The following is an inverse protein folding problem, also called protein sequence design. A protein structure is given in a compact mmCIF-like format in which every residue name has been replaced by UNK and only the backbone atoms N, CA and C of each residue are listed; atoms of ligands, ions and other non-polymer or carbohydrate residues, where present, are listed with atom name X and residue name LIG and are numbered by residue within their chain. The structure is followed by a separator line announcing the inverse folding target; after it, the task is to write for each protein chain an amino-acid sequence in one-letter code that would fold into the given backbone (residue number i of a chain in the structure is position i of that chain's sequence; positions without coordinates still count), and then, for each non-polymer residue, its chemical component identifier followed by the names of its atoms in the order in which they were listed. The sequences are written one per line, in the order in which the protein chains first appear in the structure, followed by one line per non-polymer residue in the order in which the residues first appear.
data_IF_286032436048
#
_entry.id   IF_286032436048
#
_cell.length_a   1.000
_cell.length_b   1.000
_cell.length_c   1.000
_cell.angle_alpha   90.00
_cell.angle_beta   90.00
_cell.angle_gamma   90.00
#
_symmetry.space_group_name_H-M   'P 1'
#
loop_
_entity.id
_entity.type
_entity.pdbx_description
1 polymer ?
#
# COMPACT_ATOMS: atom_id res chain seq x y z
N UNK A 1 21.10 -14.28 5.73
CA UNK A 1 20.49 -13.54 5.53
C UNK A 1 21.07 -12.69 4.77
N UNK A 2 20.42 -11.93 3.22
CA UNK A 2 21.41 -11.07 2.25
C UNK A 2 20.42 -9.67 2.94
N UNK A 3 21.21 -8.75 2.82
CA UNK A 3 21.01 -7.62 3.49
C UNK A 3 19.67 -6.82 2.07
N UNK A 4 18.59 -7.12 1.89
CA UNK A 4 17.99 -6.24 1.17
C UNK A 4 17.77 -4.83 1.45
N UNK A 5 17.79 -4.13 0.28
CA UNK A 5 17.14 -2.67 0.00
C UNK A 5 16.23 -2.65 -0.88
N UNK A 6 15.65 -1.02 -0.30
CA UNK A 6 14.46 -0.50 -1.83
C UNK A 6 14.62 0.64 -2.11
N UNK A 7 14.68 0.81 -3.63
CA UNK A 7 14.60 1.80 -4.28
C UNK A 7 13.01 2.41 -3.94
N UNK A 8 13.15 3.55 -3.89
CA UNK A 8 11.74 4.04 -4.61
C UNK A 8 12.09 4.69 -5.73
N UNK A 9 10.87 4.45 -6.61
CA UNK A 9 10.99 4.59 -8.27
C UNK A 9 9.64 5.52 -8.49
N UNK A 10 10.16 7.18 -8.39
CA UNK A 10 8.72 7.90 -8.83
C UNK A 10 8.04 7.60 -10.12
N UNK A 11 6.91 7.57 -10.58
CA UNK A 11 6.13 7.45 -11.72
C UNK A 11 4.73 8.10 -11.83
N UNK A 12 4.10 8.47 -12.83
CA UNK A 12 3.32 9.33 -12.97
C UNK A 12 3.12 10.27 -12.13
N UNK A 13 2.07 11.11 -11.45
CA UNK A 13 2.37 12.14 -10.67
C UNK A 13 2.41 11.90 -9.19
N UNK A 14 2.34 11.04 -8.44
CA UNK A 14 2.21 10.74 -6.97
C UNK A 14 2.64 8.68 -6.91
N UNK A 15 2.78 8.04 -8.19
CA UNK A 15 3.17 6.78 -8.12
C UNK A 15 4.42 6.31 -6.97
N UNK A 16 4.40 5.22 -6.51
CA UNK A 16 5.94 4.60 -5.91
C UNK A 16 5.96 3.26 -6.62
N UNK A 17 6.70 2.76 -7.66
CA UNK A 17 7.05 1.55 -7.72
C UNK A 17 8.18 1.42 -7.01
N UNK A 18 7.57 -0.16 -6.76
CA UNK A 18 9.28 -0.60 -5.74
C UNK A 18 10.04 -1.44 -6.13
N UNK A 19 11.19 -1.23 -6.22
CA UNK A 19 12.54 -1.88 -6.62
C UNK A 19 13.04 -2.85 -5.22
N UNK A 20 13.19 -3.90 -4.80
CA UNK A 20 13.25 -4.63 -3.77
C UNK A 20 15.10 -5.21 -4.67
N UNK A 21 15.87 -4.98 -3.60
CA UNK A 21 17.52 -5.26 -4.68
C UNK A 21 18.67 -6.10 -3.37
N UNK A 22 19.58 -6.44 -4.04
CA UNK A 22 20.78 -7.16 -3.03
C UNK A 22 21.81 -6.53 -3.02
N UNK A 23 21.88 -5.52 -4.66
CA UNK A 23 23.19 -4.72 -5.38
C UNK A 23 23.34 -5.21 -6.53
N UNK A 24 22.68 -6.98 -6.55
CA UNK A 24 23.29 -7.11 -8.16
C UNK A 24 21.35 -8.07 -8.36
N UNK A 25 20.74 -8.43 -8.06
CA UNK A 25 19.42 -9.03 -8.46
C UNK A 25 18.09 -7.87 -7.65
N UNK A 26 17.28 -7.83 -8.43
CA UNK A 26 15.94 -7.20 -7.99
C UNK A 26 14.63 -7.70 -8.28
N UNK A 27 13.69 -7.12 -7.56
CA UNK A 27 12.32 -7.53 -7.63
C UNK A 27 11.51 -6.74 -7.93
N UNK A 28 10.73 -6.07 -8.92
CA UNK A 28 9.83 -4.96 -8.70
C UNK A 28 8.53 -4.99 -8.42
N UNK A 29 7.71 -4.23 -7.47
CA UNK A 29 5.91 -4.38 -7.31
C UNK A 29 5.84 -3.41 -7.81
N UNK A 30 4.39 -3.95 -9.00
CA UNK A 30 3.35 -3.02 -9.22
C UNK A 30 4.14 -1.88 -10.34
N UNK A 31 4.75 -2.53 -11.60
CA UNK A 31 5.65 -1.90 -12.01
C UNK A 31 4.67 -0.84 -13.77
N UNK A 32 4.11 -0.46 -13.11
CA UNK A 32 3.11 0.60 -13.53
C UNK A 32 3.61 1.67 -14.93
N UNK A 33 5.16 1.78 -14.92
CA UNK A 33 5.51 2.35 -15.92
C UNK A 33 7.12 1.22 -16.04
N UNK A 34 7.45 0.96 -17.19
CA UNK A 34 8.60 0.36 -17.53
C UNK A 34 9.63 1.25 -17.09
N UNK A 35 9.60 2.68 -18.13
CA UNK A 35 10.69 3.09 -18.32
C UNK A 35 11.55 3.60 -17.02
N UNK A 36 11.13 3.95 -16.15
CA UNK A 36 11.53 4.50 -14.74
C UNK A 36 12.25 3.47 -14.18
N UNK A 37 11.69 1.79 -14.59
CA UNK A 37 12.08 1.07 -13.89
C UNK A 37 13.34 0.43 -14.66
N UNK A 38 13.01 0.62 -15.84
CA UNK A 38 14.79 0.22 -16.96
C UNK A 38 15.69 1.26 -16.25
N UNK A 39 15.16 2.23 -16.30
CA UNK A 39 16.47 3.49 -16.00
C UNK A 39 16.67 3.41 -14.71
N UNK A 40 16.34 2.89 -13.47
CA UNK A 40 16.52 2.36 -12.08
C UNK A 40 17.74 1.45 -12.13
N UNK A 41 17.28 0.45 -12.92
CA UNK A 41 17.41 -0.82 -12.80
C UNK A 41 18.99 -1.03 -13.63
N UNK A 42 19.51 0.33 -14.53
CA UNK A 42 20.51 1.03 -15.53
C UNK A 42 21.36 1.34 -14.26
N UNK A 43 20.79 2.29 -13.60
CA UNK A 43 21.92 3.22 -12.77
C UNK A 43 22.01 2.09 -11.50
N UNK A 44 21.27 1.56 -10.86
CA UNK A 44 21.95 0.71 -10.11
C UNK A 44 22.89 -0.67 -10.04
N UNK A 45 22.81 -0.74 -11.62
CA UNK A 45 23.21 -1.72 -12.36
C UNK A 45 22.67 -3.25 -11.62
N UNK A 46 21.59 -3.26 -11.52
CA UNK A 46 20.32 -4.54 -11.37
C UNK A 46 20.20 -5.50 -12.43
N UNK A 47 19.53 -6.43 -11.83
CA UNK A 47 19.46 -7.49 -13.02
C UNK A 47 18.08 -7.74 -12.32
N UNK A 48 16.70 -6.96 -13.10
CA UNK A 48 15.76 -8.21 -13.12
C UNK A 48 15.30 -9.81 -12.57
N UNK A 49 14.79 -9.96 -11.53
CA UNK A 49 14.67 -11.47 -11.52
C UNK A 49 13.16 -12.13 -11.20
N UNK A 50 12.11 -10.58 -10.71
CA UNK A 50 10.72 -11.03 -10.70
C UNK A 50 10.33 -9.98 -10.55
N UNK A 51 9.08 -9.82 -11.23
CA UNK A 51 7.66 -8.86 -10.81
C UNK A 51 6.52 -9.07 -10.09
N UNK A 52 6.03 -8.34 -9.43
CA UNK A 52 5.30 -8.73 -8.41
C UNK A 52 4.29 -7.67 -8.38
N UNK A 53 3.06 -8.28 -8.54
CA UNK A 53 1.26 -7.54 -8.66
C UNK A 53 0.38 -7.17 -7.41
N UNK A 54 0.19 -6.33 -7.26
CA UNK A 54 -1.38 -5.98 -6.03
C UNK A 54 -2.67 -6.17 -6.43
N UNK A 55 -2.90 -5.70 -7.78
CA UNK A 55 -4.13 -5.72 -8.25
C UNK A 55 -3.84 -4.96 -9.86
N UNK A 56 -5.19 -4.91 -10.50
CA UNK A 56 -5.15 -4.50 -12.24
C UNK A 56 -5.07 -3.75 -12.44
N UNK A 57 -5.37 -2.51 -11.69
CA UNK A 57 -5.28 -0.65 -12.17
C UNK A 57 -3.84 -0.66 -13.30
N UNK A 58 -4.40 -0.15 -14.03
CA UNK A 58 -2.92 0.59 -15.15
C UNK A 58 -1.82 0.93 -14.75
N UNK A 59 -2.28 1.88 -13.74
CA UNK A 59 -0.48 2.33 -13.02
C UNK A 59 0.22 1.24 -11.97
N UNK A 60 0.08 0.32 -11.94
CA UNK A 60 0.24 -0.65 -11.15
C UNK A 60 0.94 -2.23 -12.27
N UNK A 61 0.61 -1.96 -13.83
CA UNK A 61 0.31 -3.13 -14.46
C UNK A 61 1.06 -2.57 -15.63
N UNK A 62 0.88 -1.20 -16.04
CA UNK A 62 0.95 -0.77 -17.45
C UNK A 62 2.77 -0.90 -17.95
N UNK A 63 3.96 -1.38 -17.32
CA UNK A 63 4.85 -1.69 -17.36
C UNK A 63 4.96 -3.05 -17.54
N UNK A 64 3.90 -4.34 -17.14
CA UNK A 64 4.62 -5.64 -16.90
C UNK A 64 5.24 -6.05 -18.75
N UNK A 65 4.87 -6.02 -19.06
CA UNK A 65 4.68 -6.45 -20.80
C UNK A 65 6.10 -6.10 -21.08
N UNK A 66 6.39 -5.32 -21.07
CA UNK A 66 7.85 -4.52 -21.56
C UNK A 66 8.79 -5.45 -20.71
N UNK A 67 8.64 -5.12 -19.58
CA UNK A 67 9.50 -5.69 -18.74
C UNK A 67 9.99 -7.05 -18.64
N UNK A 68 8.20 -7.84 -18.11
CA UNK A 68 8.88 -9.30 -18.26
C UNK A 68 8.96 -9.92 -19.93
N UNK A 69 9.21 -9.51 -21.31
CA UNK A 69 9.63 -9.49 -22.41
C UNK A 69 11.07 -9.07 -22.34
N UNK A 70 11.76 -8.69 -21.89
CA UNK A 70 12.88 -7.81 -22.09
C UNK A 70 13.71 -8.68 -21.04
N UNK A 71 13.55 -9.24 -20.01
CA UNK A 71 14.24 -9.82 -18.29
C UNK A 71 13.83 -11.67 -18.89
N UNK A 72 12.69 -11.62 -19.14
CA UNK A 72 12.54 -13.53 -18.95
C UNK A 72 12.00 -13.59 -17.70
N UNK A 73 11.62 -12.77 -16.93
CA UNK A 73 11.58 -12.78 -15.77
C UNK A 73 9.88 -13.54 -15.50
N UNK A 74 9.87 -14.22 -14.36
CA UNK A 74 8.19 -14.81 -13.57
C UNK A 74 7.62 -13.15 -13.39
N UNK A 75 6.56 -13.37 -13.53
CA UNK A 75 5.21 -12.36 -13.17
C UNK A 75 4.79 -13.05 -12.14
N UNK A 76 4.48 -12.62 -10.70
CA UNK A 76 3.50 -13.03 -9.41
C UNK A 76 2.33 -12.06 -9.65
N UNK A 77 1.01 -12.47 -9.43
CA UNK A 77 -0.07 -11.50 -9.28
C UNK A 77 -1.17 -12.21 -8.95
N UNK A 78 -2.34 -11.60 -8.70
CA UNK A 78 -3.50 -12.01 -8.12
C UNK A 78 -4.21 -12.60 -9.01
N UNK A 79 -5.19 -13.93 -8.72
CA UNK A 79 -5.25 -15.33 -9.29
C UNK A 79 -6.85 -14.45 -9.54
N UNK A 80 -7.65 -13.66 -8.73
CA UNK A 80 -8.76 -13.31 -8.91
C UNK A 80 -8.74 -11.82 -9.96
N UNK A 81 -7.83 -11.23 -10.89
CA UNK A 81 -8.11 -10.17 -11.31
C UNK A 81 -7.40 -10.71 -12.69
N UNK A 82 -7.90 -9.85 -13.79
CA UNK A 82 -7.71 -10.05 -14.98
C UNK A 82 -6.47 -9.10 -15.43
N UNK A 83 -5.22 -9.54 -15.37
CA UNK A 83 -4.11 -9.39 -15.68
C UNK A 83 -3.59 -10.15 -16.89
N UNK A 84 -3.08 -9.39 -17.53
CA UNK A 84 -2.57 -9.77 -18.68
C UNK A 84 -0.69 -10.29 -18.67
N UNK A 85 -0.13 -11.43 -18.68
CA UNK A 85 1.39 -11.47 -18.57
C UNK A 85 1.00 -12.26 -16.93
N UNK A 86 0.35 -12.10 -16.54
CA UNK A 86 0.90 -13.31 -14.90
C UNK A 86 1.27 -14.68 -14.94
N UNK A 87 2.51 -14.87 -14.58
CA UNK A 87 2.54 -16.54 -14.85
C UNK A 87 2.54 -17.35 -13.90
N UNK A 88 2.45 -16.67 -12.48
CA UNK A 88 2.32 -17.19 -11.19
C UNK A 88 1.34 -16.56 -10.64
N UNK A 89 -0.24 -16.89 -11.10
CA UNK A 89 -1.10 -16.49 -10.12
C UNK A 89 -1.91 -16.90 -8.91
N UNK A 90 -1.50 -16.06 -7.89
CA UNK A 90 -1.53 -16.54 -6.31
C UNK A 90 -3.09 -15.82 -5.71
N UNK A 91 -3.20 -17.25 -4.09
CA UNK A 91 -4.27 -16.47 -4.06
C UNK A 91 -3.75 -16.27 -2.12
N UNK A 92 -4.59 -16.03 -1.00
CA UNK A 92 -4.80 -16.07 0.12
C UNK A 92 -3.93 -17.24 0.54
N UNK A 93 -2.80 -16.94 1.11
CA UNK A 93 -1.71 -18.11 1.94
C UNK A 93 -0.85 -18.80 0.92
N UNK A 94 -0.84 -18.70 -0.04
CA UNK A 94 0.66 -18.96 -1.17
C UNK A 94 1.40 -17.87 -0.46
N UNK A 95 2.84 -18.84 -0.85
CA UNK A 95 4.35 -18.00 -0.70
C UNK A 95 4.54 -17.74 -2.04
N UNK A 96 5.70 -17.20 -2.12
CA UNK A 96 6.54 -16.01 -3.29
C UNK A 96 7.61 -16.11 -2.70
N UNK A 97 8.47 -17.14 -3.51
CA UNK A 97 9.87 -17.32 -2.90
C UNK A 97 11.19 -16.56 -4.52
N UNK A 98 11.46 -15.70 -4.25
CA UNK A 98 12.50 -14.89 -5.38
C UNK A 98 13.73 -15.45 -5.16
N UNK A 99 14.52 -16.49 -5.36
CA UNK A 99 15.20 -17.26 -5.17
C UNK A 99 16.92 -16.39 -4.97
N UNK A 100 16.83 -15.73 -6.19
CA UNK A 100 17.93 -15.03 -6.26
C UNK A 100 18.45 -13.86 -5.29
N UNK A 101 17.60 -13.13 -4.40
CA UNK A 101 17.02 -11.69 -3.70
C UNK A 101 16.85 -12.92 -2.14
N UNK A 102 17.03 -14.67 -1.72
CA UNK A 102 16.54 -14.88 -0.76
C UNK A 102 15.54 -14.53 0.12
N UNK A 103 14.33 -13.83 -0.88
CA UNK A 103 12.84 -13.31 -0.62
C UNK A 103 12.49 -14.15 -0.51
N UNK A 104 11.38 -14.44 0.40
CA UNK A 104 10.00 -14.96 0.69
C UNK A 104 8.81 -14.17 1.21
N UNK A 105 7.94 -14.15 0.63
CA UNK A 105 6.87 -13.34 0.97
C UNK A 105 5.21 -13.98 0.79
N UNK A 106 4.65 -14.25 2.03
CA UNK A 106 3.22 -13.90 2.36
C UNK A 106 2.61 -13.09 1.41
N UNK A 107 1.64 -13.96 0.55
CA UNK A 107 0.20 -13.28 0.53
C UNK A 107 -1.39 -13.26 0.87
N UNK A 108 -1.65 -12.34 1.38
CA UNK A 108 -2.68 -11.73 1.45
C UNK A 108 -3.89 -11.30 0.79
N UNK A 109 -5.10 -11.81 0.75
CA UNK A 109 -6.06 -11.22 0.01
C UNK A 109 -6.43 -9.98 0.64
N UNK A 110 -6.81 -8.95 -0.20
CA UNK A 110 -7.15 -7.88 0.95
C UNK A 110 -8.35 -6.89 0.18
N UNK A 111 -9.64 -7.42 -0.45
CA UNK A 111 -10.20 -7.27 -1.29
C UNK A 111 -11.26 -5.97 -0.82
N UNK A 112 -11.47 -4.62 -1.30
CA UNK A 112 -12.05 -3.90 -1.16
C UNK A 112 -11.62 -2.54 -2.10
N UNK A 113 -10.36 -2.25 -2.67
CA UNK A 113 -10.16 -1.20 -3.94
C UNK A 113 -10.62 -1.44 -5.16
N UNK A 114 -9.98 -3.27 -5.29
CA UNK A 114 -10.58 -4.00 -6.04
C UNK A 114 -11.07 -5.42 -5.64
N UNK A 115 -11.69 -6.16 -6.23
CA UNK A 115 -11.94 -7.62 -5.49
C UNK A 115 -11.03 -8.65 -5.37
N UNK A 116 -10.20 -8.85 -6.11
CA UNK A 116 -9.34 -9.49 -6.16
C UNK A 116 -7.80 -9.03 -5.60
N UNK A 117 -7.56 -7.38 -5.31
CA UNK A 117 -6.72 -6.77 -4.23
C UNK A 117 -5.66 -8.25 -3.65
N UNK A 118 -4.50 -8.04 -3.52
CA UNK A 118 -4.11 -8.89 -2.86
C UNK A 118 -2.57 -7.51 -2.32
N UNK A 119 -1.88 -8.49 -0.92
CA UNK A 119 -0.90 -7.58 -0.51
C UNK A 119 0.08 -8.74 -0.35
N UNK A 120 1.94 -8.70 -0.61
CA UNK A 120 2.66 -9.16 -0.10
C UNK A 120 3.44 -9.20 1.63
N UNK A 121 3.52 -10.06 2.51
CA UNK A 121 4.07 -9.81 3.53
C UNK A 121 5.46 -10.46 3.60
N UNK A 122 6.78 -9.71 3.68
CA UNK A 122 7.97 -10.52 4.04
C UNK A 122 8.09 -10.27 5.16
N UNK A 123 7.59 -10.98 5.96
CA UNK A 123 7.88 -11.37 7.79
C UNK A 123 9.53 -11.20 8.05
N UNK A 124 10.40 -11.60 7.55
CA UNK A 124 12.02 -11.39 7.73
C UNK A 124 12.09 -10.57 7.45
N UNK A 125 11.86 -9.41 7.13
CA UNK A 125 12.56 -8.26 6.73
C UNK A 125 11.82 -7.39 7.59
N UNK A 126 10.15 -7.62 8.03
CA UNK A 126 8.92 -6.49 8.29
C UNK A 126 8.45 -5.68 7.69
N UNK A 127 8.29 -5.96 6.12
CA UNK A 127 7.87 -5.04 4.89
C UNK A 127 6.55 -5.52 4.66
N UNK A 128 6.03 -4.82 4.38
CA UNK A 128 4.21 -5.00 3.70
C UNK A 128 4.25 -4.32 2.30
N UNK A 129 3.84 -5.25 1.24
CA UNK A 129 3.36 -4.06 0.07
C UNK A 129 2.22 -4.40 -0.28
N UNK A 130 1.56 -3.41 -0.13
CA UNK A 130 -0.05 -3.30 -0.07
C UNK A 130 -0.85 -2.18 -1.26
N UNK A 131 -0.30 -2.20 -2.18
CA UNK A 131 -0.87 -1.07 -3.03
C UNK A 131 -1.60 -0.21 -2.98
N UNK A 132 -2.91 -0.22 -3.29
CA UNK A 132 -4.01 0.59 -3.16
C UNK A 132 -5.25 0.03 -1.77
N UNK A 133 -4.24 -0.55 -0.87
CA UNK A 133 -5.39 -1.08 0.58
C UNK A 133 -5.37 0.03 1.61
N UNK A 134 -3.81 0.07 2.11
CA UNK A 134 -3.31 1.06 3.45
C UNK A 134 -2.15 2.03 2.44
N UNK A 135 -2.94 3.12 2.90
CA UNK A 135 -1.96 4.28 2.90
C UNK A 135 -1.86 5.31 3.53
N UNK A 136 -0.42 5.46 4.11
CA UNK A 136 -0.54 6.70 5.11
C UNK A 136 -0.99 7.61 5.41
N UNK A 137 -2.02 7.70 6.50
CA UNK A 137 -3.20 8.03 7.03
C UNK A 137 -4.49 7.62 6.28
N UNK A 138 -4.56 7.09 5.17
CA UNK A 138 -5.70 6.63 4.66
C UNK A 138 -5.98 5.18 3.86
N UNK A 139 -6.83 5.13 3.38
CA UNK A 139 -6.66 3.79 2.51
C UNK A 139 -7.51 4.42 1.56
N UNK A 140 -7.92 3.05 0.71
CA UNK A 140 -8.04 3.08 -0.80
C UNK A 140 -9.39 3.56 -1.16
N UNK A 141 -9.63 3.92 -2.25
CA UNK A 141 -11.03 4.47 -2.66
C UNK A 141 -11.72 2.77 -2.93
N UNK A 142 -12.73 2.83 -2.60
CA UNK A 142 -13.79 1.57 -2.91
C UNK A 142 -13.77 1.80 -4.74
N UNK A 143 -13.60 0.77 -5.40
CA UNK A 143 -13.92 0.72 -7.22
C UNK A 143 -15.07 -0.40 -7.05
N UNK A 144 -14.39 -1.02 -5.93
CA UNK A 144 -15.71 -2.56 -6.98
C UNK A 144 -15.98 -3.12 -5.55
N UNK A 145 -15.20 -3.12 -4.59
CA UNK A 145 -15.44 -3.93 -2.92
C UNK A 145 -16.61 -2.88 -2.53
N UNK A 146 -16.58 -3.90 -1.13
CA UNK A 146 -17.32 -3.04 -0.29
C UNK A 146 -16.84 -2.06 1.16
N UNK A 147 -17.19 -1.09 1.91
CA UNK A 147 -16.89 -1.09 3.29
C UNK A 147 -16.36 -1.58 4.10
N UNK A 148 -16.83 -3.28 4.20
CA UNK A 148 -16.81 -4.03 5.03
C UNK A 148 -15.67 -4.99 4.95
N UNK A 149 -15.46 -5.25 3.52
CA UNK A 149 -14.49 -6.09 2.62
C UNK A 149 -12.78 -5.03 2.85
N UNK A 150 -13.03 -3.95 2.73
CA UNK A 150 -11.98 -2.76 3.08
C UNK A 150 -11.64 -2.98 4.40
N UNK A 151 -12.92 -2.95 5.10
CA UNK A 151 -12.34 -2.56 6.65
C UNK A 151 -11.72 -4.16 7.16
N UNK A 152 -12.15 -5.33 6.97
CA UNK A 152 -11.62 -6.43 7.14
C UNK A 152 -9.85 -6.69 6.85
N UNK A 153 -10.21 -6.26 5.62
CA UNK A 153 -8.52 -6.04 5.01
C UNK A 153 -7.18 -5.16 5.48
N UNK A 154 -8.06 -4.03 6.34
CA UNK A 154 -7.17 -3.55 6.83
C UNK A 154 -6.95 -3.59 8.31
N UNK A 155 -8.11 -4.30 8.49
CA UNK A 155 -7.77 -5.59 9.92
C UNK A 155 -7.16 -6.32 10.04
N UNK A 156 -6.94 -6.68 8.67
CA UNK A 156 -5.44 -8.06 8.63
C UNK A 156 -3.87 -7.13 8.41
N UNK A 157 -3.91 -5.99 8.00
CA UNK A 157 -2.82 -5.95 7.92
C UNK A 157 -2.62 -4.93 9.04
N UNK A 158 -3.16 -4.49 9.67
CA UNK A 158 -3.42 -3.85 11.27
C UNK A 158 -2.84 -5.28 12.27
N UNK A 159 -3.16 -5.86 11.86
CA UNK A 159 -2.26 -7.57 13.29
C UNK A 159 -1.06 -7.81 13.01
N UNK A 160 -0.19 -6.91 12.10
CA UNK A 160 0.98 -7.20 11.83
C UNK A 160 1.43 -6.66 12.77
N UNK A 161 3.05 -6.97 13.30
CA UNK A 161 3.53 -6.05 14.12
C UNK A 161 3.88 -4.57 13.56
N UNK A 162 3.21 -3.84 14.93
CA UNK A 162 3.83 -2.38 14.97
C UNK A 162 4.85 -2.09 14.15
N UNK A 163 5.84 -2.46 13.84
CA UNK A 163 7.48 -1.86 13.36
C UNK A 163 7.43 -2.67 11.94
N UNK A 164 6.28 -3.32 11.26
CA UNK A 164 6.37 -3.18 9.89
C UNK A 164 6.39 -2.31 9.09
N UNK A 165 7.33 -2.49 8.19
CA UNK A 165 7.39 -0.80 7.29
C UNK A 165 6.37 -1.44 6.06
N UNK A 166 5.38 -0.50 5.90
CA UNK A 166 4.55 -0.92 4.53
C UNK A 166 4.65 0.48 3.79
N UNK A 167 5.06 -0.41 2.11
CA UNK A 167 5.13 0.66 1.09
C UNK A 167 3.96 0.62 0.56
N UNK A 168 2.94 1.03 0.55
CA UNK A 168 1.74 1.53 -0.75
C UNK A 168 2.72 2.19 -1.78
N UNK A 169 1.53 2.56 -2.64
CA UNK A 169 2.07 3.04 -3.93
C UNK A 169 1.79 4.59 -4.61
N UNK A 170 1.03 5.22 -3.26
CA UNK A 170 0.69 6.35 -3.65
C UNK A 170 0.87 7.65 -2.91
N UNK A 171 1.73 8.83 -3.23
CA UNK A 171 2.05 10.17 -2.29
C UNK A 171 0.68 10.56 -1.79
N UNK A 172 -0.35 10.29 -0.76
CA UNK A 172 -1.61 11.08 -0.60
C UNK A 172 -1.05 11.40 0.55
N UNK A 173 0.21 10.97 1.57
CA UNK A 173 0.24 11.11 2.92
C UNK A 173 -0.34 12.59 3.19
N UNK A 174 -0.18 13.49 2.93
CA UNK A 174 -0.13 14.95 3.23
C UNK A 174 -2.01 15.17 3.20
N UNK A 175 -2.48 14.55 1.88
CA UNK A 175 -4.01 14.93 1.72
C UNK A 175 -4.43 13.62 2.78
N UNK A 176 -3.98 12.74 3.03
CA UNK A 176 -4.69 12.01 3.93
C UNK A 176 -4.21 12.23 5.31
N UNK A 177 -3.51 13.09 5.88
CA UNK A 177 -3.65 13.79 6.87
C UNK A 177 -4.21 15.18 7.47
N UNK A 178 -4.53 15.52 6.73
CA UNK A 178 -5.63 16.67 6.40
C UNK A 178 -6.90 16.51 6.83
N UNK A 179 -7.25 15.14 6.15
CA UNK A 179 -8.70 14.58 6.36
C UNK A 179 -8.75 13.78 8.01
N UNK A 180 -7.44 13.67 8.34
CA UNK A 180 -7.11 12.78 9.37
C UNK A 180 -7.41 13.96 10.69
N UNK A 181 -7.30 14.83 10.31
CA UNK A 181 -7.42 15.83 11.35
C UNK A 181 -8.74 16.87 11.28
N UNK A 182 -9.52 16.60 9.75
CA UNK A 182 -10.56 17.07 10.37
C UNK A 182 -11.53 15.72 10.93
N UNK A 183 -11.10 14.24 11.03
CA UNK A 183 -11.47 13.46 12.00
C UNK A 183 -11.71 13.66 12.97
N UNK A 184 -10.48 13.72 13.94
CA UNK A 184 -10.10 13.80 15.29
C UNK A 184 -9.34 15.18 15.25
N UNK A 185 -9.91 16.07 15.50
CA UNK A 185 -9.46 17.30 15.57
C UNK A 185 -7.73 17.39 16.97
N UNK A 186 -8.38 16.58 18.10
CA UNK A 186 -7.40 16.94 19.09
C UNK A 186 -6.89 15.57 19.31
N UNK A 187 -6.08 15.07 18.28
CA UNK A 187 -5.00 14.00 17.99
C UNK A 187 -3.75 14.48 17.91
N UNK A 188 -3.22 14.44 19.13
CA UNK A 188 -1.97 15.89 18.53
C UNK A 188 -0.64 14.66 17.84
N UNK A 189 -0.93 13.39 17.83
CA UNK A 189 -0.26 12.75 17.07
C UNK A 189 0.13 13.05 15.70
N UNK A 190 -1.63 13.23 15.26
CA UNK A 190 -1.43 13.52 13.87
C UNK A 190 -1.49 15.22 13.26
N UNK A 191 -1.48 15.88 13.99
CA UNK A 191 -0.30 17.29 14.32
C UNK A 191 0.93 17.39 13.90
N UNK A 192 1.59 16.23 15.05
CA UNK A 192 3.02 16.07 14.73
C UNK A 192 3.43 15.46 13.51
N UNK A 193 2.70 14.60 12.85
CA UNK A 193 2.97 13.77 12.21
C UNK A 193 3.34 14.46 11.11
N UNK A 194 1.65 15.47 10.92
CA UNK A 194 1.47 16.32 9.65
C UNK A 194 2.97 17.28 9.38
N UNK A 195 3.46 17.93 10.45
CA UNK A 195 4.39 18.71 10.24
C UNK A 195 5.86 18.37 10.06
N UNK A 196 6.43 16.61 10.70
CA UNK A 196 7.01 15.77 9.85
C UNK A 196 7.24 15.41 8.74
N UNK A 197 5.95 15.06 7.98
CA UNK A 197 5.79 14.59 6.46
C UNK A 197 5.83 16.13 5.86
N UNK A 198 5.18 17.07 6.07
CA UNK A 198 5.41 18.37 5.64
C UNK A 198 6.64 18.45 4.81
N UNK A 199 7.14 18.49 6.24
CA UNK A 199 8.94 19.02 6.10
C UNK A 199 9.80 18.02 4.90
N UNK A 200 9.14 16.91 4.81
CA UNK A 200 9.71 16.36 4.37
C UNK A 200 9.52 16.41 2.32
N UNK A 201 8.22 16.79 2.11
CA UNK A 201 7.54 16.94 1.11
C UNK A 201 8.47 18.13 0.56
N UNK A 202 8.91 19.23 1.45
CA UNK A 202 9.34 20.55 1.70
C UNK A 202 10.79 20.46 0.77
N UNK A 203 11.22 19.09 1.55
CA UNK A 203 12.59 18.83 0.94
C UNK A 203 12.84 17.84 -0.18
N UNK A 204 11.38 17.70 -0.97
CA UNK A 204 11.39 16.81 -2.17
C UNK A 204 11.55 15.18 -1.65
N UNK A 205 11.22 14.60 -0.43
CA UNK A 205 11.62 13.12 0.30
C UNK A 205 10.36 12.46 0.05
N UNK A 206 10.49 11.29 -0.09
CA UNK A 206 9.30 10.63 0.26
C UNK A 206 8.70 10.41 1.68
N UNK A 207 7.09 10.63 1.69
CA UNK A 207 6.63 10.30 3.25
C UNK A 207 6.68 8.57 3.33
N UNK A 208 6.70 7.73 2.55
CA UNK A 208 6.91 5.90 2.32
C UNK A 208 7.90 5.79 2.29
N UNK A 209 8.41 4.80 3.09
CA UNK A 209 7.57 4.38 3.79
C UNK A 209 7.05 4.53 5.23
N UNK A 210 5.92 3.64 5.66
CA UNK A 210 5.56 4.69 7.11
C UNK A 210 5.44 2.89 8.06
N UNK A 211 4.90 2.98 9.02
CA UNK A 211 4.91 1.43 9.89
C UNK A 211 3.30 1.82 10.35
N UNK A 212 3.04 0.48 10.87
CA UNK A 212 1.80 -0.13 11.01
C UNK A 212 1.40 0.58 12.16
N UNK A 213 2.72 0.80 13.30
CA UNK A 213 2.21 2.06 14.26
C UNK A 213 1.74 3.29 13.92
N UNK A 214 2.43 3.79 13.60
CA UNK A 214 1.99 5.25 13.36
C UNK A 214 0.58 5.04 13.12
N UNK A 215 0.34 4.32 11.81
CA UNK A 215 -0.76 4.10 11.33
C UNK A 215 -1.71 3.88 12.24
N UNK A 216 -2.20 2.70 13.17
CA UNK A 216 -2.71 2.90 14.86
C UNK A 216 -2.86 4.28 15.44
N UNK A 217 -1.99 4.96 15.21
CA UNK A 217 -2.01 5.93 16.25
C UNK A 217 -2.26 7.02 15.26
N UNK A 218 -2.72 6.98 14.30
CA UNK A 218 -2.71 8.38 13.29
C UNK A 218 -4.00 8.25 12.04
N UNK A 219 -4.11 6.78 11.72
CA UNK A 219 -4.97 6.64 10.82
C UNK A 219 -6.74 6.46 11.03
N UNK A 220 -7.64 7.66 10.47
CA UNK A 220 -9.02 7.32 10.96
C UNK A 220 -9.44 5.97 10.48
N UNK A 221 -9.08 5.65 9.41
CA UNK A 221 -9.68 4.37 9.03
C UNK A 221 -8.86 3.18 9.80
N UNK A 222 -8.38 3.05 10.75
CA UNK A 222 -7.90 1.87 11.87
C UNK A 222 -8.00 2.26 13.04
N UNK A 223 -8.59 3.73 13.03
CA UNK A 223 -9.39 4.45 14.35
C UNK A 223 -11.03 4.58 14.52
N UNK A 224 -11.28 3.77 13.49
CA UNK A 224 -12.96 3.99 13.51
C UNK A 224 -13.57 3.69 14.49
N UNK A 225 -13.34 2.86 15.55
CA UNK A 225 -13.65 2.64 16.50
C UNK A 225 -13.45 3.15 18.05
N UNK A 226 -12.39 4.08 18.14
CA UNK A 226 -11.68 5.05 19.02
C UNK A 226 -12.79 5.83 19.30
N UNK A 227 -13.37 6.22 20.71
CA UNK A 227 -14.34 7.03 21.27
C UNK A 227 -14.67 8.43 20.48
N UNK A 228 -13.57 9.04 20.67
CA UNK A 228 -13.87 10.28 20.07
C UNK A 228 -13.83 10.22 18.50
N UNK A 229 -13.45 9.34 17.44
CA UNK A 229 -13.90 9.05 16.40
C UNK A 229 -14.93 9.12 15.73
N UNK A 230 -15.34 7.42 16.93
CA UNK A 230 -16.94 7.30 16.85
C UNK A 230 -17.81 8.31 17.29
N UNK A 231 -17.96 9.50 18.14
CA UNK A 231 -18.27 10.62 18.27
C UNK A 231 -19.09 11.36 17.13
N UNK A 232 -17.33 12.05 16.60
CA UNK A 232 -17.28 13.35 15.91
C UNK A 232 -18.06 12.73 14.38
N UNK A 233 -17.48 11.51 14.36
CA UNK A 233 -18.19 11.34 12.53
C UNK A 233 -19.86 10.95 12.75
N UNK A 234 -19.91 10.55 13.75
CA UNK A 234 -21.57 10.39 14.07
C UNK A 234 -22.22 11.37 14.19
N UNK A 235 -21.92 12.72 14.70
CA UNK A 235 -22.19 14.04 14.66
C UNK A 235 -22.18 14.59 13.47
N UNK A 236 -21.23 14.72 12.36
CA UNK A 236 -20.79 14.83 11.11
C UNK A 236 -21.53 14.46 10.36
N UNK A 237 -21.87 13.28 10.49
CA UNK A 237 -22.85 12.29 9.34
C UNK A 237 -24.40 12.10 9.63
N UNK A 238 -24.47 12.22 11.04
CA UNK A 238 -25.73 12.09 11.71
C UNK A 238 -26.34 10.53 11.71
N UNK A 239 -25.25 9.75 12.58
CA UNK A 239 -25.38 8.57 12.59
C UNK A 239 -25.93 8.05 14.06
N UNK A 240 -27.43 7.22 13.80
CA UNK A 240 -27.96 6.72 15.05
C UNK A 240 -27.67 5.87 15.33
N UNK A 241 -27.34 5.52 16.16
CA UNK A 241 -26.40 4.14 17.31
C UNK A 241 -25.71 3.70 16.27
N UNK A 242 -24.36 4.12 16.15
CA UNK A 242 -23.60 3.47 15.14
C UNK A 242 -22.93 2.22 15.37
N UNK A 243 -22.56 1.13 14.54
CA UNK A 243 -22.04 0.58 14.62
C UNK A 243 -20.54 0.57 14.23
N UNK A 244 -19.43 -0.40 14.28
CA UNK A 244 -17.73 -0.01 13.83
C UNK A 244 -18.28 0.32 12.00
N UNK A 245 -18.83 -0.97 11.55
CA UNK A 245 -19.35 -1.11 10.37
C UNK A 245 -19.92 0.37 9.66
N UNK A 246 -20.77 1.39 10.08
CA UNK A 246 -21.62 2.21 10.05
C UNK A 246 -20.40 3.34 10.21
N UNK A 247 -19.74 3.58 11.02
CA UNK A 247 -18.71 4.59 11.25
C UNK A 247 -17.62 4.36 9.81
N UNK A 248 -17.09 3.07 9.55
CA UNK A 248 -16.39 3.02 8.82
C UNK A 248 -16.84 3.62 7.45
N UNK A 249 -17.71 3.11 6.89
CA UNK A 249 -18.56 3.42 6.03
C UNK A 249 -18.73 5.50 5.72
N UNK A 250 -18.98 5.97 7.04
CA UNK A 250 -19.45 6.86 6.72
C UNK A 250 -18.04 7.33 6.79
N UNK A 251 -17.08 7.34 7.13
CA UNK A 251 -15.56 8.21 7.00
C UNK A 251 -14.95 7.87 5.47
N UNK A 252 -15.47 6.80 4.90
CA UNK A 252 -15.02 6.53 3.57
C UNK A 252 -15.50 7.46 2.56
N UNK A 253 -17.05 7.69 2.92
CA UNK A 253 -17.82 8.58 1.98
C UNK A 253 -17.29 10.03 2.41
N UNK A 254 -17.11 10.42 3.41
CA UNK A 254 -16.65 11.60 4.01
C UNK A 254 -15.57 12.06 2.64
N UNK A 255 -14.33 11.03 3.26
CA UNK A 255 -12.87 10.90 2.82
C UNK A 255 -13.31 11.15 1.07
N UNK A 256 -14.47 10.84 0.13
CA UNK A 256 -14.40 10.85 -1.28
C UNK A 256 -15.13 12.39 -1.32
N UNK A 257 -15.56 12.71 -0.20
CA UNK A 257 -15.91 14.45 -0.77
C UNK A 257 -15.45 15.52 -0.01
N UNK A 258 -14.24 14.44 0.62
CA UNK A 258 -13.38 16.04 1.17
C UNK A 258 -12.18 16.11 0.15
#
# INVERSE_FOLDING_TARGET
MRMLNIVTVPAFDDNYLWLIHDGVHAAVVDPGDAVPIFAALDIHKLSLTAILLTHHHRDHVGGVKPLAQHFDVPVFGPRREAIDGITHPLVEGDEVLVPELDLRLSVLDVPGHTLGHIAYVAHDQGWLFCGDTLFAGGCGRLFEGTPEQMRQSLAKLAALPDSTLFFCAHEYTLSNLRFARAVEPGNEAIVARQQIEQAKRDRGEPTIPSTIGLEKATNPFLRYRVPAVVEHVSAQRNLVGPNPLAVFTALREWKNAF
#
